data_IF_010767282767
#
_entry.id   IF_010767282767
#
_cell.length_a   1.000
_cell.length_b   1.000
_cell.length_c   1.000
_cell.angle_alpha   90.00
_cell.angle_beta   90.00
_cell.angle_gamma   90.00
#
_symmetry.space_group_name_H-M   'P 1'
#
loop_
_entity.id
_entity.type
_entity.pdbx_description
1 polymer ?
#
# COMPACT_ATOMS: atom_id res chain seq x y z
N UNK A 1 -40.74 -28.36 -31.13
CA UNK A 1 -40.36 -27.90 -29.58
C UNK A 1 -39.92 -28.66 -28.48
N UNK A 2 -38.46 -28.93 -28.89
CA UNK A 2 -38.57 -29.87 -27.72
C UNK A 2 -37.43 -29.00 -26.10
N UNK A 3 -37.85 -29.26 -25.23
CA UNK A 3 -37.45 -28.87 -24.31
C UNK A 3 -35.74 -28.40 -23.86
N UNK A 4 -34.93 -27.64 -24.14
CA UNK A 4 -33.67 -27.78 -23.98
C UNK A 4 -33.07 -27.32 -22.36
N UNK A 5 -33.02 -28.70 -22.55
CA UNK A 5 -32.84 -29.51 -20.77
C UNK A 5 -31.21 -29.51 -20.55
N UNK A 6 -30.53 -28.56 -21.28
CA UNK A 6 -28.77 -28.91 -20.83
C UNK A 6 -28.10 -28.43 -20.29
N UNK A 7 -28.28 -28.21 -19.39
CA UNK A 7 -27.18 -27.76 -18.39
C UNK A 7 -25.23 -27.61 -18.77
N UNK A 8 -24.66 -27.15 -19.33
CA UNK A 8 -23.74 -27.62 -20.26
C UNK A 8 -22.42 -26.74 -19.80
N UNK A 9 -22.10 -26.41 -18.68
CA UNK A 9 -20.78 -25.39 -18.24
C UNK A 9 -20.29 -26.36 -17.01
N UNK A 10 -18.86 -25.71 -17.12
CA UNK A 10 -18.21 -26.97 -16.14
C UNK A 10 -18.17 -26.02 -14.83
N UNK A 11 -18.77 -24.89 -14.72
CA UNK A 11 -18.88 -24.24 -13.15
C UNK A 11 -19.82 -25.31 -12.14
N UNK A 12 -19.62 -24.29 -11.16
CA UNK A 12 -20.31 -24.99 -9.59
C UNK A 12 -21.38 -24.14 -9.08
N UNK A 13 -22.19 -24.24 -8.78
CA UNK A 13 -22.75 -25.20 -9.33
C UNK A 13 -23.65 -25.40 -10.02
N UNK A 14 -23.62 -26.84 -10.43
CA UNK A 14 -23.86 -27.15 -11.94
C UNK A 14 -25.41 -26.41 -12.40
N UNK A 15 -26.64 -26.23 -11.41
CA UNK A 15 -27.99 -25.78 -11.86
C UNK A 15 -27.24 -24.23 -12.04
N UNK A 16 -26.25 -23.39 -11.63
CA UNK A 16 -26.25 -22.32 -12.44
C UNK A 16 -26.43 -21.79 -13.64
N UNK A 17 -27.47 -20.56 -13.98
CA UNK A 17 -27.85 -20.16 -15.08
C UNK A 17 -26.84 -19.34 -15.30
N UNK A 18 -26.20 -19.80 -16.34
CA UNK A 18 -24.80 -19.20 -17.03
C UNK A 18 -25.44 -18.93 -18.79
N UNK A 19 -26.16 -17.86 -18.84
CA UNK A 19 -26.83 -17.62 -20.42
C UNK A 19 -25.48 -17.66 -21.51
N UNK A 20 -25.64 -18.19 -22.04
CA UNK A 20 -24.98 -17.90 -23.64
C UNK A 20 -23.49 -18.10 -23.23
N UNK A 21 -23.14 -19.31 -22.46
CA UNK A 21 -21.83 -20.28 -22.11
C UNK A 21 -21.48 -20.38 -23.63
N UNK A 22 -20.05 -20.07 -23.64
CA UNK A 22 -19.41 -20.81 -24.39
C UNK A 22 -17.84 -21.07 -24.32
N UNK A 23 -17.41 -22.40 -24.73
CA UNK A 23 -16.28 -22.77 -24.18
C UNK A 23 -14.94 -22.16 -24.75
N UNK A 24 -13.89 -22.12 -23.98
CA UNK A 24 -12.69 -21.40 -24.35
C UNK A 24 -12.17 -22.12 -26.06
N UNK A 25 -11.67 -21.22 -26.75
CA UNK A 25 -11.57 -21.93 -28.45
C UNK A 25 -9.88 -21.96 -28.15
N UNK A 26 -9.15 -20.91 -27.14
CA UNK A 26 -7.79 -21.20 -26.96
C UNK A 26 -7.17 -22.15 -26.05
N UNK A 27 -6.57 -22.76 -26.76
CA UNK A 27 -6.23 -23.77 -25.23
C UNK A 27 -5.20 -22.90 -24.10
N UNK A 28 -5.27 -23.45 -23.01
CA UNK A 28 -5.02 -22.93 -21.27
C UNK A 28 -3.49 -22.06 -21.98
N UNK A 29 -2.89 -22.97 -22.44
CA UNK A 29 -0.97 -22.71 -22.68
C UNK A 29 -1.19 -21.55 -23.37
N UNK A 30 -1.77 -21.17 -24.64
CA UNK A 30 -2.18 -20.47 -25.47
C UNK A 30 -2.82 -18.85 -24.72
N UNK A 31 -3.73 -19.09 -23.81
CA UNK A 31 -4.02 -18.00 -22.81
C UNK A 31 -2.98 -17.50 -21.86
N UNK A 32 -2.42 -18.43 -21.19
CA UNK A 32 -1.36 -17.96 -20.26
C UNK A 32 -0.25 -17.39 -20.75
N UNK A 33 0.40 -17.98 -21.92
CA UNK A 33 1.85 -17.53 -22.94
C UNK A 33 1.09 -15.47 -23.15
N UNK A 34 0.05 -15.70 -23.33
CA UNK A 34 -1.12 -14.16 -24.01
C UNK A 34 -0.45 -12.96 -22.61
N UNK A 35 -1.23 -14.11 -21.59
CA UNK A 35 -1.43 -13.42 -20.90
C UNK A 35 -0.07 -12.32 -19.79
N UNK A 36 0.44 -13.70 -19.46
CA UNK A 36 1.98 -13.31 -18.64
C UNK A 36 2.65 -12.00 -19.73
N UNK A 37 2.83 -12.28 -20.74
CA UNK A 37 3.11 -11.28 -21.80
C UNK A 37 3.12 -10.19 -21.84
N UNK A 38 1.59 -9.96 -21.91
CA UNK A 38 1.30 -8.45 -21.39
C UNK A 38 1.53 -8.31 -19.80
N UNK A 39 1.64 -8.65 -19.38
CA UNK A 39 2.16 -8.91 -17.61
C UNK A 39 3.62 -8.63 -17.72
N UNK A 40 4.33 -8.89 -18.74
CA UNK A 40 5.79 -9.08 -18.44
C UNK A 40 6.01 -7.70 -18.82
N UNK A 41 5.37 -7.42 -20.23
CA UNK A 41 5.67 -6.36 -21.14
C UNK A 41 5.57 -4.98 -20.14
N UNK A 42 4.23 -4.94 -19.60
CA UNK A 42 3.76 -3.95 -18.68
C UNK A 42 4.64 -3.61 -17.29
N UNK A 43 5.02 -4.93 -16.98
CA UNK A 43 6.06 -4.47 -15.57
C UNK A 43 7.05 -4.29 -15.85
N UNK A 44 8.12 -4.80 -17.07
CA UNK A 44 9.27 -4.28 -17.32
C UNK A 44 9.34 -2.76 -17.76
N UNK A 45 8.38 -2.65 -18.66
CA UNK A 45 8.51 -1.24 -19.38
C UNK A 45 8.05 -0.38 -18.10
N UNK A 46 6.89 -0.57 -17.49
CA UNK A 46 7.05 0.66 -16.04
C UNK A 46 8.85 0.65 -15.07
N UNK A 47 9.15 -0.47 -14.81
CA UNK A 47 10.35 -0.34 -14.23
C UNK A 47 11.66 0.07 -15.11
N UNK A 48 11.65 0.15 -15.76
CA UNK A 48 12.63 0.84 -17.37
C UNK A 48 12.29 2.25 -16.95
N UNK A 49 10.58 3.15 -17.15
CA UNK A 49 10.55 3.92 -16.85
C UNK A 49 10.91 4.56 -15.56
N UNK A 50 10.70 3.71 -14.28
CA UNK A 50 11.23 4.45 -12.95
C UNK A 50 12.81 4.41 -12.91
N UNK A 51 13.03 3.81 -13.47
CA UNK A 51 14.80 3.54 -13.44
C UNK A 51 15.24 4.80 -14.19
N UNK A 52 15.12 4.60 -15.65
CA UNK A 52 14.92 6.25 -16.19
C UNK A 52 14.93 7.63 -15.12
N UNK A 53 13.45 7.90 -14.88
CA UNK A 53 13.55 8.92 -14.43
C UNK A 53 14.33 8.91 -12.64
N UNK A 54 14.62 7.53 -11.88
CA UNK A 54 15.53 7.98 -10.52
C UNK A 54 16.15 6.93 -11.27
N UNK A 55 17.67 6.56 -11.62
CA UNK A 55 18.59 6.41 -11.81
C UNK A 55 19.04 4.89 -10.06
N UNK A 56 18.65 5.96 -9.12
CA UNK A 56 19.00 5.71 -7.93
C UNK A 56 18.34 4.78 -7.20
N UNK A 57 17.46 3.98 -7.64
CA UNK A 57 16.59 3.35 -7.17
C UNK A 57 17.07 1.69 -6.87
N UNK A 58 16.78 1.34 -5.51
CA UNK A 58 17.55 0.14 -4.90
C UNK A 58 16.55 -1.31 -5.42
N UNK A 59 17.23 -2.43 -5.44
CA UNK A 59 16.67 -3.86 -5.86
C UNK A 59 15.56 -3.85 -4.80
N UNK A 60 14.98 -3.56 -3.47
CA UNK A 60 13.60 -3.41 -3.07
C UNK A 60 13.13 -2.41 -2.98
N UNK A 61 13.12 -1.25 -3.57
CA UNK A 61 12.26 -0.32 -4.31
C UNK A 61 11.85 -1.05 -5.55
N UNK A 62 12.49 -1.43 -6.60
CA UNK A 62 12.76 -2.22 -8.14
C UNK A 62 12.01 -3.18 -7.43
N UNK A 63 11.72 -3.93 -6.60
CA UNK A 63 10.58 -5.05 -5.84
C UNK A 63 9.16 -4.44 -6.00
N UNK A 64 9.37 -3.71 -4.73
CA UNK A 64 7.95 -2.97 -4.27
C UNK A 64 7.63 -2.42 -5.48
N UNK A 65 7.84 -1.90 -6.28
CA UNK A 65 7.39 -1.03 -7.92
C UNK A 65 6.48 -2.25 -8.83
N UNK A 66 7.51 -3.63 -8.70
CA UNK A 66 7.09 -4.31 -9.37
C UNK A 66 5.59 -4.92 -9.23
N UNK A 67 5.65 -5.05 -7.92
CA UNK A 67 4.40 -5.36 -7.25
C UNK A 67 3.25 -4.81 -7.40
N UNK A 68 3.66 -3.75 -7.37
CA UNK A 68 2.46 -2.77 -6.79
C UNK A 68 2.13 -2.08 -8.79
N UNK A 69 3.24 -2.90 -10.08
CA UNK A 69 2.67 -1.86 -11.11
C UNK A 69 2.07 -3.82 -11.66
N UNK A 70 2.39 -4.59 -10.90
CA UNK A 70 1.40 -5.78 -11.14
C UNK A 70 0.22 -6.19 -11.18
N UNK A 71 -0.22 -5.64 -9.63
CA UNK A 71 -1.57 -5.05 -8.87
C UNK A 71 -2.16 -3.87 -9.95
N UNK A 72 -1.52 -2.99 -10.10
CA UNK A 72 -2.20 -1.85 -10.98
C UNK A 72 -2.73 -2.52 -12.29
N UNK A 73 -2.01 -3.33 -12.89
CA UNK A 73 -2.40 -4.22 -14.31
C UNK A 73 -3.49 -5.02 -13.95
N UNK A 74 -3.64 -5.95 -13.11
CA UNK A 74 -4.80 -7.02 -12.54
C UNK A 74 -5.74 -6.21 -12.16
N UNK A 75 -5.57 -5.07 -11.26
CA UNK A 75 -6.78 -4.31 -10.75
C UNK A 75 -7.33 -3.46 -11.89
N UNK A 76 -6.92 -2.84 -12.87
CA UNK A 76 -7.37 -1.79 -13.76
C UNK A 76 -7.92 -2.38 -15.06
N UNK A 77 -6.96 -3.59 -15.69
CA UNK A 77 -7.19 -4.40 -16.79
C UNK A 77 -7.54 -5.95 -16.60
N UNK A 78 -7.22 -6.42 -15.98
CA UNK A 78 -7.85 -7.42 -15.58
C UNK A 78 -9.41 -7.90 -14.69
N UNK A 79 -9.27 -6.97 -13.86
CA UNK A 79 -10.76 -6.84 -12.73
C UNK A 79 -11.70 -5.78 -13.23
N UNK A 80 -10.94 -4.99 -13.80
CA UNK A 80 -11.34 -3.95 -14.72
C UNK A 80 -12.63 -4.24 -16.00
N UNK A 81 -11.76 -5.54 -16.39
CA UNK A 81 -12.41 -6.73 -18.06
C UNK A 81 -13.56 -7.28 -17.16
N UNK A 82 -13.57 -7.33 -16.40
CA UNK A 82 -14.76 -8.42 -15.53
C UNK A 82 -15.78 -7.45 -15.16
N UNK A 83 -15.40 -6.01 -14.70
CA UNK A 83 -16.48 -5.20 -14.15
C UNK A 83 -17.21 -4.33 -15.24
N UNK A 84 -16.47 -4.38 -16.11
CA UNK A 84 -17.44 -3.61 -17.79
C UNK A 84 -17.65 -4.66 -18.49
N UNK A 85 -17.25 -6.12 -18.24
CA UNK A 85 -17.89 -7.23 -19.10
C UNK A 85 -19.23 -8.57 -18.75
N UNK A 86 -19.00 -8.47 -17.40
CA UNK A 86 -19.84 -9.80 -16.60
C UNK A 86 -20.94 -10.42 -17.35
N UNK A 87 -21.55 -8.80 -17.73
CA UNK A 87 -22.91 -10.10 -18.42
C UNK A 87 -22.66 -10.51 -19.91
N UNK A 88 -21.58 -10.66 -20.51
CA UNK A 88 -21.38 -10.66 -21.88
C UNK A 88 -19.80 -12.15 -21.83
N UNK A 89 -19.16 -12.01 -20.61
CA UNK A 89 -18.30 -13.03 -19.87
C UNK A 89 -18.29 -14.08 -20.26
N UNK A 90 -19.29 -14.62 -20.37
CA UNK A 90 -19.51 -16.41 -20.64
C UNK A 90 -19.25 -16.83 -22.00
N UNK A 91 -19.94 -15.82 -23.26
CA UNK A 91 -20.39 -16.10 -24.31
C UNK A 91 -18.90 -15.99 -25.23
N UNK A 92 -18.12 -14.32 -24.34
CA UNK A 92 -16.56 -13.71 -25.43
C UNK A 92 -15.72 -14.48 -25.39
N UNK A 93 -14.54 -14.19 -26.19
CA UNK A 93 -13.58 -15.23 -26.78
C UNK A 93 -12.39 -13.81 -26.56
N UNK A 94 -12.33 -12.90 -26.10
CA UNK A 94 -11.48 -12.28 -26.13
C UNK A 94 -10.23 -13.21 -25.07
N UNK A 95 -8.91 -12.72 -24.98
CA UNK A 95 -7.88 -13.29 -24.23
C UNK A 95 -8.29 -12.88 -22.84
N UNK A 96 -9.21 -11.62 -22.15
CA UNK A 96 -9.10 -11.48 -20.79
C UNK A 96 -10.43 -12.64 -20.67
N UNK A 97 -11.48 -12.59 -21.32
CA UNK A 97 -12.71 -13.34 -21.21
C UNK A 97 -12.23 -14.93 -21.12
N UNK A 98 -11.45 -15.39 -22.31
CA UNK A 98 -10.72 -16.61 -22.18
C UNK A 98 -10.05 -17.24 -20.79
N UNK A 99 -9.62 -16.31 -20.25
CA UNK A 99 -8.72 -16.26 -18.90
C UNK A 99 -9.35 -16.15 -17.70
N UNK A 100 -10.77 -15.01 -17.72
CA UNK A 100 -11.57 -15.52 -16.54
C UNK A 100 -12.44 -16.60 -16.54
N UNK A 101 -13.03 -16.97 -17.44
CA UNK A 101 -13.07 -18.46 -17.95
C UNK A 101 -12.98 -19.56 -17.46
N UNK A 102 -11.20 -19.77 -17.69
CA UNK A 102 -10.44 -20.52 -16.48
C UNK A 102 -10.13 -20.41 -15.17
N UNK A 103 -10.35 -18.75 -15.01
CA UNK A 103 -10.17 -18.97 -13.28
C UNK A 103 -11.52 -19.39 -12.53
N UNK A 104 -12.56 -18.88 -13.26
CA UNK A 104 -14.02 -19.22 -12.64
C UNK A 104 -14.07 -20.67 -12.11
N UNK A 105 -13.65 -21.35 -12.95
CA UNK A 105 -13.20 -22.75 -12.21
C UNK A 105 -12.83 -23.42 -11.09
N UNK A 106 -12.08 -22.16 -10.62
CA UNK A 106 -11.76 -21.92 -9.20
C UNK A 106 -12.85 -21.68 -8.33
N UNK A 107 -13.53 -20.25 -8.95
CA UNK A 107 -14.76 -19.98 -8.41
C UNK A 107 -15.85 -18.87 -9.22
N UNK A 108 -16.65 -19.95 -9.40
CA UNK A 108 -17.82 -19.97 -10.30
C UNK A 108 -18.77 -18.66 -10.23
N UNK A 109 -18.32 -17.61 -9.04
CA UNK A 109 -19.36 -16.39 -8.70
C UNK A 109 -18.66 -15.57 -9.74
N UNK A 110 -17.90 -15.14 -10.53
CA UNK A 110 -17.41 -14.81 -11.85
C UNK A 110 -18.24 -14.73 -12.63
N UNK A 111 -19.02 -15.67 -12.93
CA UNK A 111 -19.81 -16.86 -14.13
C UNK A 111 -21.30 -16.15 -14.04
N UNK A 112 -21.66 -16.06 -12.95
CA UNK A 112 -22.92 -16.17 -12.70
C UNK A 112 -23.18 -14.63 -12.20
N UNK A 113 -22.02 -13.88 -12.33
CA UNK A 113 -22.24 -12.30 -11.91
C UNK A 113 -22.45 -11.91 -10.60
N UNK A 114 -21.84 -12.77 -9.07
CA UNK A 114 -22.39 -12.90 -7.89
C UNK A 114 -22.58 -10.95 -7.39
N UNK A 115 -23.61 -10.47 -6.91
CA UNK A 115 -23.44 -9.24 -6.23
C UNK A 115 -21.96 -8.92 -5.50
N UNK A 116 -21.25 -9.54 -4.42
CA UNK A 116 -20.19 -9.63 -3.65
C UNK A 116 -19.16 -9.65 -4.61
N UNK A 117 -18.79 -10.17 -5.49
CA UNK A 117 -18.02 -9.97 -6.59
C UNK A 117 -17.76 -8.97 -6.94
N UNK A 118 -18.65 -8.29 -7.78
CA UNK A 118 -19.11 -7.27 -8.62
C UNK A 118 -18.34 -6.30 -7.58
N UNK A 119 -19.02 -6.17 -6.86
CA UNK A 119 -18.69 -5.07 -5.34
C UNK A 119 -17.47 -4.77 -5.57
N UNK A 120 -16.62 -5.97 -4.86
CA UNK A 120 -15.34 -6.08 -4.29
C UNK A 120 -14.48 -5.28 -5.58
N UNK A 121 -14.45 -6.29 -6.72
CA UNK A 121 -13.76 -5.80 -8.04
C UNK A 121 -14.16 -4.40 -8.35
N UNK A 122 -15.44 -3.96 -8.08
CA UNK A 122 -15.53 -2.43 -8.73
C UNK A 122 -14.38 -1.52 -7.95
N UNK A 123 -14.63 -2.13 -6.22
CA UNK A 123 -13.50 -1.28 -5.79
C UNK A 123 -11.98 -1.19 -6.10
N UNK A 124 -11.57 -2.73 -5.81
CA UNK A 124 -10.26 -2.75 -7.04
C UNK A 124 -10.02 -1.85 -8.21
N UNK A 125 -11.08 -1.27 -9.14
CA UNK A 125 -10.48 -0.76 -9.91
C UNK A 125 -10.93 0.30 -9.42
N UNK A 126 -11.47 1.12 -8.79
CA UNK A 126 -12.05 2.12 -8.69
C UNK A 126 -10.79 3.24 -7.62
N UNK A 127 -10.74 2.06 -6.49
CA UNK A 127 -9.80 3.19 -5.19
C UNK A 127 -8.06 1.36 -5.22
N UNK A 128 -8.71 1.06 -5.57
CA UNK A 128 -6.78 0.08 -5.15
C UNK A 128 -5.99 0.26 -6.92
N UNK A 129 -6.89 0.45 -8.06
CA UNK A 129 -5.71 0.68 -9.37
C UNK A 129 -5.09 1.96 -9.21
N UNK A 130 -5.73 3.46 -9.12
CA UNK A 130 -4.88 4.30 -8.83
C UNK A 130 -4.40 4.69 -7.63
N UNK A 131 -4.82 4.14 -6.64
CA UNK A 131 -3.82 3.78 -5.15
C UNK A 131 -2.25 3.25 -5.74
N UNK A 132 -2.21 2.28 -6.27
CA UNK A 132 -1.08 1.00 -6.83
C UNK A 132 -0.12 2.48 -7.34
N UNK A 133 -0.94 3.22 -8.61
CA UNK A 133 -0.53 3.86 -8.97
C UNK A 133 0.65 5.06 -8.95
N UNK A 134 -0.31 5.69 -7.61
CA UNK A 134 0.20 6.65 -6.53
C UNK A 134 1.42 5.99 -5.90
N UNK A 135 1.30 4.92 -4.90
CA UNK A 135 2.62 4.23 -4.65
C UNK A 135 3.90 3.91 -5.58
N UNK A 136 3.41 4.00 -6.78
CA UNK A 136 5.13 3.96 -7.44
C UNK A 136 5.48 4.64 -8.01
N UNK A 137 4.29 5.80 -8.25
CA UNK A 137 5.04 7.36 -8.14
C UNK A 137 5.46 7.91 -6.74
N UNK A 138 5.30 6.93 -5.64
CA UNK A 138 5.55 7.90 -4.51
C UNK A 138 7.02 6.90 -4.18
N UNK A 139 7.51 5.89 -4.91
CA UNK A 139 8.52 4.99 -4.96
C UNK A 139 9.43 5.88 -5.89
N UNK A 140 8.94 5.99 -6.77
CA UNK A 140 10.20 7.06 -7.67
C UNK A 140 10.85 8.26 -7.41
N UNK A 141 9.81 9.00 -6.66
CA UNK A 141 10.04 9.98 -6.22
C UNK A 141 10.63 10.08 -4.85
N UNK A 142 10.67 8.94 -4.29
CA UNK A 142 10.85 8.67 -2.51
C UNK A 142 10.45 9.46 -1.96
N UNK A 143 8.97 9.49 -2.20
CA UNK A 143 8.21 10.03 -1.09
C UNK A 143 7.85 9.67 0.19
N UNK A 144 7.64 9.74 1.56
CA UNK A 144 7.38 9.56 2.38
C UNK A 144 5.82 8.91 2.60
N UNK A 145 4.98 9.60 1.74
CA UNK A 145 3.63 9.49 1.54
C UNK A 145 4.01 8.15 0.82
N UNK A 146 4.80 7.44 0.13
CA UNK A 146 4.50 5.84 0.21
C UNK A 146 4.24 4.74 1.29
N UNK A 147 4.56 5.15 2.43
CA UNK A 147 4.03 4.41 3.29
C UNK A 147 2.59 4.39 3.78
N UNK A 148 2.42 5.42 4.51
CA UNK A 148 0.62 5.67 4.55
C UNK A 148 0.27 4.86 3.48
N UNK A 149 -0.18 4.87 2.71
CA UNK A 149 -0.71 4.72 1.23
C UNK A 149 -0.66 3.43 0.67
N UNK A 150 0.93 3.13 1.14
CA UNK A 150 1.11 1.51 1.15
C UNK A 150 0.56 0.64 2.28
N UNK A 151 0.34 0.92 3.53
CA UNK A 151 -0.47 0.60 4.42
C UNK A 151 -2.49 0.52 3.96
N UNK A 152 -2.69 2.18 3.71
CA UNK A 152 -4.09 1.90 3.06
C UNK A 152 -3.88 0.68 2.29
N UNK A 153 -3.38 0.51 1.11
CA UNK A 153 -3.67 -0.54 0.32
C UNK A 153 -3.51 -1.95 0.69
N UNK A 154 -2.54 -2.17 1.39
CA UNK A 154 -2.23 -3.33 2.33
C UNK A 154 -2.92 -4.05 3.06
N UNK A 155 -3.69 -3.49 3.73
CA UNK A 155 -4.87 -3.64 4.53
C UNK A 155 -6.21 -3.53 3.55
N UNK A 156 -6.58 -3.31 2.98
CA UNK A 156 -7.40 -3.15 2.00
C UNK A 156 -7.45 -4.79 0.92
N UNK A 157 -6.05 -5.25 0.51
CA UNK A 157 -6.09 -5.94 0.13
C UNK A 157 -6.22 -7.66 0.97
N UNK A 158 -5.67 -6.94 2.52
CA UNK A 158 -5.97 -8.35 3.36
C UNK A 158 -7.20 -8.48 4.32
N UNK A 159 -8.15 -7.34 3.54
CA UNK A 159 -9.49 -7.46 3.89
C UNK A 159 -10.49 -7.64 2.83
N UNK A 160 -9.93 -7.59 1.45
CA UNK A 160 -10.72 -8.27 0.43
C UNK A 160 -10.21 -9.97 0.48
N UNK A 161 -9.05 -10.20 0.37
CA UNK A 161 -9.05 -11.43 0.15
C UNK A 161 -9.65 -12.11 1.07
N UNK A 162 -9.68 -12.04 2.83
CA UNK A 162 -10.26 -12.39 4.11
C UNK A 162 -11.82 -12.77 3.63
N UNK A 163 -12.47 -11.34 2.88
CA UNK A 163 -13.93 -11.43 2.85
C UNK A 163 -13.98 -12.69 1.53
N UNK A 164 -12.96 -12.26 0.49
CA UNK A 164 -13.06 -13.74 -0.42
C UNK A 164 -13.61 -15.39 0.22
N UNK A 165 -12.45 -15.11 0.61
CA UNK A 165 -12.39 -16.75 1.29
C UNK A 165 -13.31 -16.94 2.43
N UNK A 166 -13.92 -15.80 3.12
CA UNK A 166 -14.92 -16.04 4.07
C UNK A 166 -16.71 -16.37 3.49
N UNK A 167 -16.87 -15.19 1.96
CA UNK A 167 -17.68 -15.31 1.87
C UNK A 167 -18.45 -17.15 1.11
N UNK A 168 -17.16 -17.50 -0.06
CA UNK A 168 -17.32 -18.84 0.04
C UNK A 168 -17.24 -20.00 1.07
N UNK A 169 -16.64 -19.86 1.80
CA UNK A 169 -16.69 -20.47 3.27
C UNK A 169 -17.74 -20.36 3.76
N UNK A 170 -18.78 -19.87 3.85
CA UNK A 170 -19.67 -19.39 4.93
C UNK A 170 -20.72 -19.81 3.99
N UNK A 171 -20.71 -19.95 2.48
CA UNK A 171 -21.50 -20.40 1.23
C UNK A 171 -21.77 -21.89 1.38
N UNK A 172 -20.48 -22.55 1.61
CA UNK A 172 -20.41 -23.87 1.36
C UNK A 172 -20.70 -24.80 3.04
N UNK A 173 -20.22 -23.82 3.92
CA UNK A 173 -20.57 -24.14 5.27
C UNK A 173 -22.17 -24.45 5.67
N UNK A 174 -22.63 -23.35 5.51
CA UNK A 174 -24.62 -23.05 5.51
C UNK A 174 -25.42 -23.04 4.84
N UNK A 175 -25.04 -23.45 3.23
CA UNK A 175 -26.22 -23.60 2.42
C UNK A 175 -25.80 -24.67 1.95
N UNK A 176 -24.55 -25.34 2.02
CA UNK A 176 -24.15 -26.58 0.88
C UNK A 176 -23.25 -26.16 -0.31
N UNK A 177 -23.73 -24.70 -0.79
CA UNK A 177 -23.01 -24.96 -2.46
C UNK A 177 -21.66 -24.64 -2.17
N UNK A 178 -21.52 -25.28 -3.28
CA UNK A 178 -19.34 -24.74 -3.21
C UNK A 178 -19.86 -24.52 -5.00
N UNK A 179 -18.68 -23.04 -4.82
CA UNK A 179 -18.75 -22.19 -5.87
C UNK A 179 -17.09 -23.00 -7.31
N UNK A 180 -16.74 -23.60 -6.34
CA UNK A 180 -15.65 -24.31 -7.10
C UNK A 180 -15.55 -25.35 -7.51
N UNK A 181 -14.94 -26.02 -8.61
CA UNK A 181 -15.00 -27.45 -9.05
C UNK A 181 -14.05 -28.01 -8.34
N UNK A 182 -14.34 -29.65 -7.80
CA UNK A 182 -13.97 -30.42 -6.88
C UNK A 182 -12.08 -31.29 -7.03
N UNK A 183 -11.67 -30.70 -8.32
CA UNK A 183 -10.31 -31.15 -8.52
C UNK A 183 -9.44 -30.37 -7.40
N UNK A 184 -8.31 -30.92 -7.32
CA UNK A 184 -7.05 -30.44 -6.32
C UNK A 184 -6.97 -29.49 -6.89
N UNK A 185 -6.44 -28.74 -8.22
CA UNK A 185 -5.87 -27.85 -9.06
C UNK A 185 -7.32 -26.78 -8.88
N UNK A 186 -8.21 -26.70 -8.67
CA UNK A 186 -9.09 -24.94 -8.57
C UNK A 186 -9.37 -24.89 -7.37
N UNK A 187 -9.48 -25.57 -6.70
CA UNK A 187 -9.43 -25.44 -4.99
C UNK A 187 -8.25 -25.11 -4.65
N UNK A 188 -6.94 -26.05 -4.23
CA UNK A 188 -6.20 -25.59 -3.84
C UNK A 188 -4.77 -24.65 -4.36
N UNK A 189 -4.41 -25.24 -5.60
CA UNK A 189 -4.04 -24.37 -6.60
C UNK A 189 -4.35 -22.89 -7.14
N UNK A 190 -5.35 -22.92 -7.66
CA UNK A 190 -6.27 -21.24 -7.98
C UNK A 190 -6.67 -21.01 -7.13
N UNK A 191 -8.25 -21.17 -6.31
CA UNK A 191 -8.66 -20.65 -5.86
C UNK A 191 -8.11 -19.80 -4.35
N UNK A 192 -6.51 -20.71 -3.54
CA UNK A 192 -6.21 -20.58 -2.22
C UNK A 192 -5.30 -20.18 -2.89
N UNK A 193 -4.38 -20.66 -3.77
CA UNK A 193 -2.74 -20.87 -3.86
C UNK A 193 -2.39 -19.22 -4.85
N UNK A 194 -3.07 -19.07 -5.41
CA UNK A 194 -2.82 -17.72 -6.53
C UNK A 194 -3.72 -16.59 -5.60
N UNK A 195 -4.59 -16.64 -5.01
CA UNK A 195 -5.10 -15.63 -4.39
C UNK A 195 -4.17 -15.30 -2.74
N UNK A 196 -3.51 -16.24 -2.02
CA UNK A 196 -2.22 -16.32 -1.40
C UNK A 196 -1.62 -15.46 -1.16
N UNK A 197 -1.13 -14.91 -2.45
CA UNK A 197 -0.27 -13.81 -2.79
C UNK A 197 -0.11 -12.79 -2.38
N UNK A 198 -1.57 -12.31 -2.53
CA UNK A 198 -2.02 -10.95 -1.87
C UNK A 198 -2.75 -10.82 -0.22
N UNK A 199 -2.37 -12.33 -0.19
CA UNK A 199 -2.01 -12.14 1.64
C UNK A 199 -0.95 -11.91 2.29
N UNK A 200 0.17 -12.89 1.81
CA UNK A 200 1.12 -12.53 2.11
C UNK A 200 2.34 -11.14 1.36
N UNK A 201 1.94 -11.08 0.68
CA UNK A 201 3.00 -9.88 0.17
C UNK A 201 2.26 -8.27 0.63
N UNK A 202 1.09 -8.38 0.91
CA UNK A 202 0.92 -7.10 1.67
C UNK A 202 1.33 -7.08 3.06
N UNK A 203 1.15 -8.17 3.51
CA UNK A 203 1.35 -8.53 5.35
C UNK A 203 2.74 -8.26 5.49
N UNK A 204 3.84 -8.70 4.31
CA UNK A 204 5.12 -8.04 4.35
C UNK A 204 5.21 -6.69 4.24
N UNK A 205 4.67 -5.86 3.39
CA UNK A 205 4.39 -5.04 3.21
C UNK A 205 3.96 -3.36 3.94
N UNK A 206 2.78 -4.41 4.82
CA UNK A 206 2.28 -3.45 5.49
C UNK A 206 3.23 -3.75 6.73
N UNK A 207 3.80 -4.85 7.12
CA UNK A 207 4.67 -4.62 8.65
C UNK A 207 5.76 -3.65 8.27
N UNK A 208 6.29 -4.29 7.41
CA UNK A 208 7.45 -3.06 6.57
C UNK A 208 7.02 -1.51 7.04
N UNK A 209 5.69 -0.91 6.25
CA UNK A 209 5.67 0.44 5.93
C UNK A 209 5.15 0.71 7.95
N UNK A 210 4.46 0.16 8.63
CA UNK A 210 4.61 0.30 9.82
C UNK A 210 5.74 0.40 10.84
N UNK A 211 6.63 -0.27 10.80
CA UNK A 211 8.08 -0.17 11.09
C UNK A 211 8.58 1.12 11.03
N UNK A 212 8.52 1.20 9.68
CA UNK A 212 8.88 2.72 9.10
C UNK A 212 8.68 3.82 9.73
N UNK A 213 7.44 4.08 10.24
CA UNK A 213 6.47 5.08 10.41
C UNK A 213 6.69 4.93 12.08
N UNK A 214 6.66 3.85 12.77
CA UNK A 214 6.97 3.63 14.03
C UNK A 214 8.60 4.42 14.21
N UNK A 215 9.64 3.76 14.01
CA UNK A 215 10.71 4.51 13.97
C UNK A 215 11.02 5.92 13.46
N UNK A 216 10.76 6.53 12.60
CA UNK A 216 10.20 7.92 12.25
C UNK A 216 9.68 8.93 13.40
N UNK A 217 8.67 8.21 13.95
CA UNK A 217 7.97 9.04 14.98
C UNK A 217 8.78 8.83 16.44
N UNK A 218 9.42 7.57 16.78
CA UNK A 218 10.61 7.62 17.83
C UNK A 218 11.37 8.82 17.40
N UNK A 219 12.16 8.96 16.57
CA UNK A 219 13.53 9.48 16.29
C UNK A 219 13.12 10.75 16.15
N UNK A 220 11.66 11.31 15.64
CA UNK A 220 10.87 12.70 15.76
C UNK A 220 10.84 13.01 16.97
N UNK A 221 10.04 11.98 18.22
CA UNK A 221 9.82 12.69 19.52
C UNK A 221 11.30 12.86 20.27
N UNK A 222 12.51 11.91 19.96
CA UNK A 222 13.71 11.83 20.44
C UNK A 222 14.13 13.46 20.35
N UNK A 223 13.83 13.85 18.74
CA UNK A 223 14.35 15.19 18.83
C UNK A 223 13.89 16.20 19.46
N UNK A 224 12.48 16.04 19.52
CA UNK A 224 11.27 16.98 19.81
C UNK A 224 12.11 17.44 21.68
N UNK A 225 12.28 16.19 22.64
CA UNK A 225 12.98 16.17 23.65
C UNK A 225 13.81 17.11 23.98
N UNK A 226 15.08 16.60 22.89
CA UNK A 226 16.23 17.46 23.17
C UNK A 226 16.11 19.19 22.57
N UNK A 227 15.54 19.36 21.93
CA UNK A 227 15.11 20.35 21.61
C UNK A 227 14.42 21.23 22.58
N UNK A 228 13.47 20.45 23.57
CA UNK A 228 13.34 21.16 24.70
C UNK A 228 13.71 21.29 25.92
N UNK A 229 14.79 20.38 25.99
CA UNK A 229 15.58 20.44 26.89
C UNK A 229 17.16 21.71 26.47
N UNK A 230 17.20 22.01 25.53
CA UNK A 230 18.09 22.99 25.20
C UNK A 230 17.30 24.42 24.91
N UNK A 231 16.01 24.91 25.29
CA UNK A 231 15.39 25.56 25.10
C UNK A 231 15.49 26.13 26.39
N UNK A 232 15.13 24.89 27.38
CA UNK A 232 15.21 25.42 28.81
C UNK A 232 16.71 25.99 29.52
N UNK A 233 17.39 25.08 28.92
CA UNK A 233 19.15 25.85 28.92
C UNK A 233 19.90 26.91 28.72
N UNK A 234 19.38 27.50 27.23
CA UNK A 234 19.25 28.38 26.69
C UNK A 234 18.42 29.83 27.48
N UNK A 235 17.02 29.79 28.29
CA UNK A 235 16.32 30.40 28.62
C UNK A 235 16.74 30.94 30.45
N UNK A 236 17.49 29.67 30.75
CA UNK A 236 18.08 29.94 31.67
C UNK A 236 19.51 30.66 31.87
N UNK A 237 20.35 30.45 30.77
CA UNK A 237 21.63 31.43 30.37
C UNK A 237 21.63 32.12 30.01
N UNK A 238 20.39 32.73 29.35
CA UNK A 238 20.06 34.08 29.16
C UNK A 238 19.87 34.57 30.49
N UNK A 239 19.22 34.39 31.38
CA UNK A 239 18.88 34.65 32.66
C UNK A 239 19.93 35.05 33.34
N UNK A 240 20.59 34.27 33.50
CA UNK A 240 22.28 34.30 34.42
C UNK A 240 23.04 35.00 33.29
N UNK A 241 23.23 35.63 32.40
CA UNK A 241 23.58 36.27 31.51
C UNK A 241 23.02 37.89 31.67
N UNK A 242 21.92 37.96 31.94
CA UNK A 242 21.21 39.28 32.73
C UNK A 242 22.15 39.78 34.01
N UNK A 243 21.59 38.51 34.88
CA UNK A 243 22.15 39.24 36.13
C UNK A 243 23.41 39.28 36.65
N UNK A 244 24.26 38.32 35.49
CA UNK A 244 25.85 39.06 35.34
C UNK A 244 26.23 40.26 34.63
N UNK A 245 25.10 40.79 33.69
CA UNK A 245 25.36 42.22 33.49
C UNK A 245 25.44 43.58 34.64
N UNK A 246 23.85 42.84 35.46
CA UNK A 246 23.52 44.04 36.43
C UNK A 246 24.64 44.00 37.56
N UNK A 247 25.48 42.70 37.89
CA UNK A 247 26.61 43.22 39.13
C UNK A 247 27.89 43.10 38.24
N UNK A 248 28.05 43.25 37.13
CA UNK A 248 29.03 43.57 36.16
C UNK A 248 28.60 45.30 36.43
N UNK A 249 27.87 46.09 36.11
CA UNK A 249 27.13 47.28 36.39
C UNK A 249 27.86 48.07 38.07
N UNK A 250 26.93 47.25 39.07
CA UNK A 250 27.33 47.62 40.43
C UNK A 250 28.67 47.60 40.91
N UNK A 251 29.41 46.33 40.39
CA UNK A 251 31.11 46.68 40.53
C UNK A 251 31.74 47.41 40.08
N UNK A 252 31.52 48.01 38.71
CA UNK A 252 32.12 49.07 38.04
C UNK A 252 31.47 50.89 38.71
N UNK A 253 30.47 50.63 39.19
CA UNK A 253 29.79 51.64 39.69
C UNK A 253 30.75 52.10 41.15
N UNK A 254 30.92 50.45 42.12
CA UNK A 254 31.68 50.82 43.49
C UNK A 254 33.07 50.52 42.96
N UNK A 255 33.48 50.08 41.71
CA UNK A 255 34.90 50.91 41.81
C UNK A 255 35.21 52.71 41.04
N UNK A 256 34.84 52.90 40.95
CA UNK A 256 34.10 54.49 40.48
C UNK A 256 34.22 55.41 42.00
N UNK A 257 33.55 55.01 42.45
CA UNK A 257 33.25 55.60 44.17
C UNK A 257 34.12 55.15 44.96
N UNK A 258 34.59 54.08 45.10
CA UNK A 258 36.41 53.69 45.75
C UNK A 258 37.52 54.62 44.88
N UNK A 259 37.87 54.68 43.92
CA UNK A 259 38.57 55.57 42.81
C UNK A 259 39.03 57.14 43.96
N UNK A 260 37.35 57.38 43.91
CA UNK A 260 37.60 58.70 44.06
C UNK A 260 37.81 58.87 45.55
N UNK A 261 37.35 58.72 46.53
CA UNK A 261 37.32 57.78 47.91
C UNK A 261 39.18 57.57 48.02
N UNK A 262 39.62 57.51 47.23
CA UNK A 262 41.17 56.89 47.14
C UNK A 262 41.81 58.19 47.22
N UNK A 263 41.04 58.75 46.17
CA UNK A 263 41.93 60.06 45.50
C UNK A 263 42.05 61.15 46.94
N UNK A 264 40.70 61.38 47.34
CA UNK A 264 40.93 62.28 48.55
C UNK A 264 41.23 61.89 49.47
N UNK A 265 41.38 60.84 50.03
CA UNK A 265 42.34 60.27 50.98
C UNK A 265 44.53 60.64 50.50
N UNK A 266 44.61 60.61 49.31
CA UNK A 266 45.41 61.20 49.38
C UNK A 266 45.69 62.53 49.07
N UNK A 267 45.00 63.45 48.89
CA UNK A 267 44.60 64.73 48.77
C UNK A 267 44.80 64.80 49.99
N UNK A 268 44.11 64.55 51.18
CA UNK A 268 44.22 65.04 52.65
C UNK A 268 45.43 64.42 52.87
N UNK A 269 46.22 63.60 53.25
CA UNK A 269 47.75 63.12 53.35
C UNK A 269 48.75 63.78 53.10
N UNK A 270 48.55 64.86 52.04
CA UNK A 270 49.27 65.67 51.02
C UNK A 270 49.63 66.87 51.64
N UNK A 271 47.99 67.22 52.53
CA UNK A 271 48.10 68.39 53.63
C UNK A 271 48.49 68.52 54.91
N UNK A 272 49.14 67.30 55.19
CA UNK A 272 49.45 66.83 56.77
C UNK A 272 50.80 67.11 56.79
#
# INVERSE_FOLDING_TARGET
MSPDTGIGHPYFPQDAAIPHYEANMASLAVILRGFVSLIVVFVTSGLYVGRTINPGLRMSEMAAMAWFLLCFFLHAFFEGYFVLYHNSLAGSQTLFSQLWKEYALSDSRYMTSDPFMLCIESLTVLLWAPLCLAIVICIIRRSHMRHPLQIIMCVGHLFGVTLYYGTCFFEHHHKGISHSRPEFLYYWVYYLGLNAAWFVVPAVYLFQSIRNILLALECSEEAIREVKKAREVLKETTRLRGEFEEIRAERNELRAEYNELRAECRRLLQHT
#
